data_IF_989878672897
#
_entry.id   IF_989878672897
#
_cell.length_a   1.000
_cell.length_b   1.000
_cell.length_c   1.000
_cell.angle_alpha   90.00
_cell.angle_beta   90.00
_cell.angle_gamma   90.00
#
_symmetry.space_group_name_H-M   'P 1'
#
loop_
_entity.id
_entity.type
_entity.pdbx_description
1 polymer ?
#
# COMPACT_ATOMS: atom_id res chain seq x y z
N UNK A 1 13.91 9.82 33.42
CA UNK A 1 13.93 10.83 33.32
C UNK A 1 13.69 12.30 32.83
N UNK A 2 13.21 12.81 33.24
CA UNK A 2 12.62 14.21 32.92
C UNK A 2 13.57 15.37 32.86
N UNK A 3 13.58 15.81 32.29
CA UNK A 3 14.67 17.25 32.56
C UNK A 3 14.01 18.47 32.10
N UNK A 4 13.87 19.83 32.57
CA UNK A 4 13.46 20.79 32.77
C UNK A 4 14.78 21.72 32.39
N UNK A 5 14.56 22.65 31.40
CA UNK A 5 15.31 23.80 30.91
C UNK A 5 15.04 24.70 32.09
N UNK A 6 15.99 25.25 32.15
CA UNK A 6 15.79 27.13 33.02
C UNK A 6 15.27 28.30 31.87
N UNK A 7 13.78 28.45 31.84
CA UNK A 7 13.62 29.89 30.92
C UNK A 7 13.24 28.79 29.81
N UNK A 8 12.95 27.66 29.71
CA UNK A 8 11.51 26.87 28.87
C UNK A 8 12.16 26.57 27.20
N UNK A 9 11.17 26.19 26.63
CA UNK A 9 11.33 26.66 25.45
C UNK A 9 11.61 28.06 24.95
N UNK A 10 11.43 28.86 24.97
CA UNK A 10 11.71 30.51 24.86
C UNK A 10 12.56 30.66 24.72
N UNK A 11 13.27 30.47 25.57
CA UNK A 11 15.20 30.21 25.79
C UNK A 11 15.64 29.66 24.91
N UNK A 12 15.04 28.38 24.73
CA UNK A 12 15.95 27.39 23.71
C UNK A 12 16.14 27.72 22.17
N UNK A 13 14.55 28.69 21.92
CA UNK A 13 14.70 29.04 20.64
C UNK A 13 15.73 30.33 20.58
N UNK A 14 15.54 31.47 21.62
CA UNK A 14 16.36 32.59 21.35
C UNK A 14 17.55 31.86 21.59
N UNK A 15 18.21 31.10 21.90
CA UNK A 15 19.55 30.81 22.11
C UNK A 15 20.07 30.40 20.45
N UNK A 16 19.14 29.74 19.43
CA UNK A 16 19.10 29.30 18.46
C UNK A 16 19.42 27.63 18.53
N UNK A 17 19.33 27.11 19.37
CA UNK A 17 18.99 25.73 19.67
C UNK A 17 18.09 25.27 18.25
N UNK A 18 18.54 23.93 17.68
CA UNK A 18 18.09 22.75 17.00
C UNK A 18 16.31 22.59 17.99
N UNK A 19 15.62 22.51 16.82
CA UNK A 19 14.08 21.90 17.83
C UNK A 19 13.37 21.77 16.22
N UNK A 20 12.44 20.45 16.54
CA UNK A 20 11.21 20.16 16.00
C UNK A 20 9.96 20.99 16.42
N UNK A 21 9.30 21.40 15.58
CA UNK A 21 8.08 21.29 15.72
C UNK A 21 7.13 19.94 15.09
N UNK A 22 6.48 19.78 16.18
CA UNK A 22 5.19 18.47 15.41
C UNK A 22 4.59 18.94 14.33
N UNK A 23 4.55 18.00 13.19
CA UNK A 23 4.56 18.31 12.08
C UNK A 23 2.63 18.41 12.41
N UNK A 24 2.07 19.36 12.48
CA UNK A 24 0.26 20.00 12.76
C UNK A 24 -0.08 19.54 11.06
N UNK A 25 -1.58 18.72 11.66
CA UNK A 25 -2.57 19.02 10.77
C UNK A 25 -3.80 19.94 9.93
N UNK A 26 -2.88 20.52 8.67
CA UNK A 26 -4.00 21.54 8.41
C UNK A 26 -5.23 21.27 8.59
N UNK A 27 -6.01 22.49 8.50
CA UNK A 27 -7.59 22.69 8.60
C UNK A 27 -8.15 22.03 7.63
N UNK A 28 -7.84 21.41 6.38
CA UNK A 28 -8.21 20.71 5.47
C UNK A 28 -7.80 19.55 6.08
N UNK A 29 -7.06 18.93 6.37
CA UNK A 29 -7.14 17.59 6.85
C UNK A 29 -7.43 17.39 8.09
N UNK A 30 -7.55 18.14 9.08
CA UNK A 30 -8.21 17.99 10.04
C UNK A 30 -9.58 17.81 10.09
N UNK A 31 -10.27 18.56 8.87
CA UNK A 31 -11.69 18.72 8.40
C UNK A 31 -11.80 17.05 7.74
N UNK A 32 -11.10 16.43 6.75
CA UNK A 32 -10.99 15.18 5.74
C UNK A 32 -10.85 14.13 7.32
N UNK A 33 -9.82 13.90 8.38
CA UNK A 33 -10.06 12.75 8.49
C UNK A 33 -10.46 12.97 10.27
N UNK A 34 -11.08 14.40 10.52
CA UNK A 34 -12.03 14.19 11.70
C UNK A 34 -12.65 12.81 12.46
N UNK A 35 -13.04 12.02 11.62
CA UNK A 35 -13.31 10.74 12.18
C UNK A 35 -12.69 9.97 12.57
N UNK A 36 -11.45 9.91 11.92
CA UNK A 36 -10.14 9.38 12.55
C UNK A 36 -9.68 9.89 13.81
N UNK A 37 -9.63 10.99 13.83
CA UNK A 37 -9.09 11.95 15.12
C UNK A 37 -9.83 11.48 15.91
N UNK A 38 -11.09 11.24 16.41
CA UNK A 38 -11.97 11.18 17.19
C UNK A 38 -11.82 9.67 18.05
N UNK A 39 -11.32 8.84 17.31
CA UNK A 39 -10.83 7.91 17.83
C UNK A 39 -9.50 7.57 18.68
N UNK A 40 -9.70 7.25 20.02
CA UNK A 40 -8.62 7.54 20.83
C UNK A 40 -6.86 6.81 20.13
N UNK A 41 -7.16 5.43 19.61
CA UNK A 41 -6.48 4.78 19.44
C UNK A 41 -5.56 5.52 17.92
N UNK A 42 -5.99 6.37 17.07
CA UNK A 42 -5.27 6.83 16.22
C UNK A 42 -4.91 8.55 16.98
N UNK A 43 -6.20 8.86 16.73
CA UNK A 43 -6.08 10.48 17.68
C UNK A 43 -4.91 11.12 15.84
N UNK A 44 -4.45 12.71 16.27
CA UNK A 44 -3.96 13.55 15.05
C UNK A 44 -2.85 12.91 15.21
N UNK A 45 -1.93 12.05 16.26
CA UNK A 45 -0.50 11.41 16.14
C UNK A 45 -0.99 10.34 15.22
N UNK A 46 -1.92 9.13 15.51
CA UNK A 46 -1.82 8.37 14.41
C UNK A 46 -2.28 9.27 12.79
N UNK A 47 -2.69 9.83 12.68
CA UNK A 47 -3.51 9.95 11.78
C UNK A 47 -2.17 10.65 10.60
N UNK A 48 -1.29 11.40 11.37
CA UNK A 48 0.29 12.05 11.08
C UNK A 48 1.01 10.61 10.62
N UNK A 49 1.02 9.65 11.01
CA UNK A 49 1.67 8.41 10.86
C UNK A 49 0.87 7.89 9.49
N UNK A 50 -0.11 8.23 9.46
CA UNK A 50 -0.22 7.59 8.35
C UNK A 50 -0.27 8.06 6.86
N UNK A 51 -0.20 9.76 7.28
CA UNK A 51 0.17 10.89 6.02
C UNK A 51 2.16 10.56 5.46
N UNK A 52 2.60 9.73 6.59
CA UNK A 52 3.96 9.90 6.80
C UNK A 52 4.09 8.44 5.98
N UNK A 53 3.39 7.49 6.02
CA UNK A 53 3.61 6.06 6.07
C UNK A 53 3.28 5.98 4.12
N UNK A 54 4.06 4.83 3.77
CA UNK A 54 4.36 4.54 2.13
C UNK A 54 4.16 3.13 2.58
N UNK A 55 3.38 2.92 1.34
CA UNK A 55 2.39 1.38 0.85
C UNK A 55 3.02 0.96 -0.18
N UNK A 56 2.94 -0.27 -0.65
CA UNK A 56 3.62 -0.22 -1.99
C UNK A 56 2.47 -1.44 -2.11
N UNK A 57 1.86 -1.38 -3.79
CA UNK A 57 0.94 -2.53 -3.99
C UNK A 57 1.40 -3.09 -5.33
N UNK A 58 1.54 -4.01 -4.95
CA UNK A 58 1.49 -5.00 -6.10
C UNK A 58 0.24 -5.23 -6.88
N UNK A 59 0.25 -5.10 -7.62
CA UNK A 59 -1.24 -5.30 -8.66
C UNK A 59 -2.35 -3.94 -8.38
N UNK A 60 -2.85 -3.60 -9.69
CA UNK A 60 -4.02 -2.85 -9.81
C UNK A 60 -5.18 -3.03 -9.73
N UNK A 61 -5.30 -4.56 -9.67
CA UNK A 61 -6.27 -5.44 -10.12
C UNK A 61 -7.61 -5.79 -9.63
N UNK A 62 -8.36 -7.19 -9.06
CA UNK A 62 -9.40 -6.95 -8.41
C UNK A 62 -8.99 -6.72 -6.71
N UNK A 63 -8.10 -6.66 -6.05
CA UNK A 63 -7.52 -6.65 -4.54
C UNK A 63 -6.95 -4.93 -4.60
N UNK A 64 -5.99 -5.40 -5.10
CA UNK A 64 -5.29 -3.65 -5.30
C UNK A 64 -6.22 -3.03 -5.82
N UNK A 65 -7.07 -2.95 -6.49
CA UNK A 65 -8.06 -1.85 -6.64
C UNK A 65 -8.78 -1.26 -5.07
N UNK A 66 -9.76 -1.82 -4.55
CA UNK A 66 -10.65 -1.41 -3.60
C UNK A 66 -9.27 -1.40 -2.30
N UNK A 67 -8.18 -2.01 -1.98
CA UNK A 67 -6.90 -1.80 -1.22
C UNK A 67 -6.49 -0.27 -1.35
N UNK A 68 -6.49 0.31 -2.63
CA UNK A 68 -5.55 1.43 -2.75
C UNK A 68 -7.21 2.65 -2.72
N UNK A 69 -7.63 2.65 -2.49
CA UNK A 69 -8.76 3.32 -2.73
C UNK A 69 -9.24 4.10 -1.69
N UNK A 70 -8.89 2.90 -0.08
CA UNK A 70 -9.32 2.64 1.16
C UNK A 70 -8.25 3.47 1.98
N UNK A 71 -7.22 3.38 1.46
CA UNK A 71 -5.61 3.36 1.74
C UNK A 71 -5.40 5.10 1.65
N UNK A 72 -5.75 5.57 0.25
CA UNK A 72 -5.86 6.96 0.14
C UNK A 72 -7.19 7.46 0.58
N UNK A 73 -8.33 7.06 1.22
CA UNK A 73 -9.23 7.36 1.63
C UNK A 73 -8.73 7.58 3.01
N UNK A 74 -8.04 6.94 3.82
CA UNK A 74 -7.44 6.80 5.25
C UNK A 74 -6.31 8.04 5.69
N UNK A 75 -5.85 8.70 3.88
CA UNK A 75 -4.54 9.41 3.96
C UNK A 75 -3.26 8.68 4.02
N UNK A 76 -3.48 7.58 3.83
CA UNK A 76 -1.91 6.86 3.24
C UNK A 76 -1.21 7.92 2.34
N UNK A 77 0.11 8.45 3.20
CA UNK A 77 0.86 9.81 2.18
C UNK A 77 1.13 9.29 1.23
N UNK A 78 1.87 7.94 0.93
CA UNK A 78 2.53 7.60 -0.57
C UNK A 78 2.12 6.01 -0.84
N UNK A 79 1.09 6.09 -1.56
CA UNK A 79 0.82 4.59 -2.37
C UNK A 79 1.98 4.25 -3.82
N UNK A 80 3.16 3.30 -3.76
CA UNK A 80 3.22 2.95 -5.23
C UNK A 80 2.36 1.98 -5.36
N UNK A 81 2.43 1.79 -6.52
CA UNK A 81 1.69 0.90 -7.52
C UNK A 81 2.04 0.04 -8.31
N UNK A 82 2.46 -1.16 -8.19
CA UNK A 82 3.28 -1.93 -9.57
C UNK A 82 1.58 -2.76 -10.77
N UNK A 83 1.97 -2.47 -11.47
CA UNK A 83 1.27 -3.35 -12.84
C UNK A 83 1.96 -3.00 -14.28
N UNK A 84 1.59 -3.97 -14.96
CA UNK A 84 1.72 -3.93 -16.50
C UNK A 84 0.78 -3.79 -17.10
N UNK A 85 -0.32 -4.14 -17.03
CA UNK A 85 -1.50 -3.92 -17.59
C UNK A 85 -2.04 -2.96 -17.89
N UNK A 86 -3.19 -2.94 -19.11
CA UNK A 86 -4.36 -1.91 -19.39
C UNK A 86 -5.70 -2.18 -18.71
N UNK A 87 -6.03 -1.19 -18.66
CA UNK A 87 -7.64 -1.30 -17.97
C UNK A 87 -8.64 -2.15 -19.18
N UNK A 88 -9.18 -2.91 -19.36
CA UNK A 88 -10.02 -3.75 -20.38
C UNK A 88 -11.57 -3.47 -19.31
N UNK A 89 -12.56 -3.89 -20.14
CA UNK A 89 -13.84 -3.82 -19.71
C UNK A 89 -13.95 -4.99 -19.22
N UNK A 90 -13.75 -6.01 -18.98
CA UNK A 90 -13.74 -7.34 -18.24
C UNK A 90 -13.45 -7.11 -16.98
N UNK A 91 -12.72 -6.22 -16.71
CA UNK A 91 -11.82 -5.88 -15.50
C UNK A 91 -12.99 -4.95 -14.78
N UNK A 92 -13.52 -4.02 -15.45
CA UNK A 92 -14.80 -3.15 -14.54
C UNK A 92 -15.49 -3.71 -13.28
N UNK A 93 -16.14 -5.02 -13.57
CA UNK A 93 -17.19 -5.83 -12.50
C UNK A 93 -16.07 -6.22 -11.07
N UNK A 94 -15.03 -5.81 -10.90
CA UNK A 94 -13.81 -5.87 -9.87
C UNK A 94 -13.03 -4.99 -9.37
N UNK A 95 -12.86 -3.94 -10.59
CA UNK A 95 -11.79 -3.11 -10.50
C UNK A 95 -12.20 -1.79 -10.60
N UNK A 96 -12.62 -1.42 -9.14
CA UNK A 96 -13.44 -0.19 -8.74
C UNK A 96 -12.63 0.72 -9.37
N UNK A 97 -11.25 1.37 -9.32
CA UNK A 97 -10.82 1.85 -9.27
C UNK A 97 -10.26 2.84 -10.98
N UNK A 98 -10.76 1.16 -11.40
CA UNK A 98 -10.87 2.02 -12.98
C UNK A 98 -12.09 2.44 -13.68
N UNK A 99 -12.25 3.23 -14.73
CA UNK A 99 -13.61 3.14 -15.50
C UNK A 99 -13.96 3.29 -16.30
N UNK A 100 -14.72 3.30 -17.59
CA UNK A 100 -15.16 3.00 -18.32
C UNK A 100 -14.44 4.39 -19.30
N UNK A 101 -14.17 5.66 -18.89
CA UNK A 101 -13.30 6.37 -18.96
C UNK A 101 -11.81 6.03 -19.29
N UNK A 102 -11.64 4.88 -18.89
CA UNK A 102 -10.02 4.59 -18.66
C UNK A 102 -9.62 3.30 -19.25
N UNK A 103 -10.63 3.13 -20.24
CA UNK A 103 -10.24 1.54 -21.30
C UNK A 103 -9.29 1.95 -22.24
N UNK A 104 -8.27 0.81 -22.20
CA UNK A 104 -7.33 0.94 -23.13
C UNK A 104 -6.00 1.73 -22.26
N UNK A 105 -6.00 2.45 -21.10
CA UNK A 105 -5.28 3.42 -20.66
C UNK A 105 -4.27 2.25 -19.71
N UNK A 106 -2.72 2.38 -19.13
CA UNK A 106 -2.36 1.93 -18.21
C UNK A 106 -2.69 2.16 -16.50
N UNK A 107 -3.06 0.86 -16.18
CA UNK A 107 -4.01 0.29 -14.62
C UNK A 107 -3.22 1.68 -13.61
N UNK A 108 -1.89 1.75 -13.93
CA UNK A 108 -1.38 2.21 -12.55
C UNK A 108 -1.55 3.94 -12.88
N UNK A 109 -1.44 4.61 -13.80
CA UNK A 109 -2.29 5.82 -14.07
C UNK A 109 -3.56 6.20 -13.89
N UNK A 110 -4.44 4.63 -14.44
CA UNK A 110 -5.72 5.01 -13.79
C UNK A 110 -6.23 5.13 -12.60
N UNK A 111 -5.25 4.07 -11.98
CA UNK A 111 -5.52 4.16 -10.41
C UNK A 111 -4.76 5.76 -10.09
N UNK A 112 -3.47 6.62 -10.37
CA UNK A 112 -3.03 7.48 -10.05
C UNK A 112 -4.29 8.19 -9.77
N UNK A 113 -5.12 8.53 -11.14
CA UNK A 113 -5.95 9.65 -11.22
C UNK A 113 -7.30 9.28 -10.45
N UNK A 114 -7.87 8.46 -10.16
CA UNK A 114 -8.63 8.03 -9.53
C UNK A 114 -8.26 7.96 -7.93
N UNK A 115 -7.46 8.03 -7.71
CA UNK A 115 -6.79 8.31 -6.02
C UNK A 115 -6.55 9.68 -5.80
N UNK A 116 -5.75 10.22 -6.44
CA UNK A 116 -5.57 11.97 -6.66
C UNK A 116 -6.78 12.52 -6.61
N UNK A 117 -7.59 11.96 -7.30
CA UNK A 117 -9.02 12.50 -6.97
C UNK A 117 -10.12 12.76 -6.24
N UNK A 118 -9.37 11.76 -5.50
CA UNK A 118 -10.40 11.21 -4.04
C UNK A 118 -9.52 11.95 -2.75
N UNK A 119 -7.94 11.97 -2.59
CA UNK A 119 -7.17 12.63 -1.58
C UNK A 119 -6.11 13.25 -2.30
N UNK A 120 -6.38 14.64 -2.04
CA UNK A 120 -4.96 15.03 -2.73
C UNK A 120 -4.16 15.37 -2.23
N UNK A 121 -4.30 14.58 -0.71
CA UNK A 121 -3.23 14.45 0.36
C UNK A 121 -2.17 13.52 -0.04
N UNK A 122 -2.38 12.52 -1.00
CA UNK A 122 -1.80 11.12 -1.33
C UNK A 122 -1.46 11.28 -2.75
N UNK A 123 0.32 11.08 -2.67
CA UNK A 123 0.93 11.02 -3.52
C UNK A 123 1.17 9.78 -4.38
N UNK A 124 1.05 9.31 -5.62
CA UNK A 124 0.99 7.72 -6.24
C UNK A 124 2.17 7.84 -6.68
N UNK A 125 3.03 6.88 -6.91
CA UNK A 125 4.25 6.62 -7.69
C UNK A 125 3.91 5.41 -8.55
N UNK A 126 3.55 5.40 -9.40
CA UNK A 126 3.47 5.04 -10.61
C UNK A 126 4.59 4.15 -11.06
N UNK A 127 4.42 2.08 -11.29
CA UNK A 127 5.35 1.59 -12.02
C UNK A 127 4.57 0.42 -12.99
N UNK A 128 5.19 1.35 -14.35
CA UNK A 128 4.08 0.51 -15.73
C UNK A 128 4.88 -0.32 -16.00
N UNK A 129 5.24 -2.04 -14.96
CA UNK A 129 6.00 -3.02 -15.62
C UNK A 129 5.58 -3.81 -14.42
N UNK A 130 6.10 -5.09 -15.13
CA UNK A 130 5.63 -6.17 -13.99
C UNK A 130 6.64 -6.39 -13.49
N UNK A 131 5.96 -6.94 -12.01
CA UNK A 131 7.74 -7.26 -10.90
C UNK A 131 8.65 -8.36 -11.25
N UNK A 132 9.69 -7.92 -11.52
CA UNK A 132 10.42 -9.15 -11.41
C UNK A 132 11.71 -9.52 -10.83
N UNK A 133 12.61 -10.33 -10.65
CA UNK A 133 14.15 -10.28 -9.91
C UNK A 133 15.12 -8.93 -10.58
N UNK A 134 14.74 -8.30 -11.63
CA UNK A 134 15.63 -7.82 -12.62
C UNK A 134 15.47 -6.35 -11.72
N UNK A 135 14.02 -5.68 -11.14
CA UNK A 135 13.67 -4.68 -10.87
C UNK A 135 12.63 -4.60 -9.48
N UNK A 136 12.74 -5.61 -8.69
CA UNK A 136 12.72 -5.42 -7.29
C UNK A 136 13.27 -4.65 -6.29
N UNK A 137 14.30 -4.67 -6.73
CA UNK A 137 15.20 -3.97 -5.85
C UNK A 137 15.25 -2.52 -5.84
N UNK A 138 15.29 -2.11 -7.06
CA UNK A 138 14.88 -1.13 -7.61
C UNK A 138 14.04 0.14 -6.68
N UNK A 139 12.50 -1.06 -7.10
CA UNK A 139 11.18 -0.68 -6.56
C UNK A 139 11.41 -0.20 -4.88
N UNK A 140 12.42 -1.48 -4.17
CA UNK A 140 11.85 -1.60 -2.70
C UNK A 140 12.68 -0.66 -2.49
N UNK A 141 14.15 0.28 -3.34
CA UNK A 141 15.10 1.11 -2.66
C UNK A 141 14.30 2.62 -2.54
N UNK A 142 12.85 2.54 -2.89
CA UNK A 142 12.41 3.93 -3.09
C UNK A 142 11.61 3.74 -1.76
N UNK A 143 12.05 3.03 -0.68
CA UNK A 143 11.52 2.86 0.68
C UNK A 143 10.16 2.18 0.72
N UNK A 144 9.60 1.54 1.59
CA UNK A 144 8.38 1.16 1.44
C UNK A 144 7.90 0.93 2.93
N UNK A 145 7.06 0.96 3.91
CA UNK A 145 6.52 0.40 5.26
C UNK A 145 6.08 -1.11 4.85
N UNK A 146 5.38 -0.78 4.09
CA UNK A 146 4.56 -2.09 4.02
C UNK A 146 4.38 -2.01 2.51
N UNK A 147 4.08 -4.00 2.13
CA UNK A 147 3.53 -4.00 0.75
C UNK A 147 2.32 -4.95 1.43
N UNK A 148 1.66 -4.33 -0.50
CA UNK A 148 0.37 -5.13 -0.13
C UNK A 148 0.22 -5.52 -1.35
N UNK A 149 0.33 -7.72 -1.20
CA UNK A 149 0.39 -8.34 -2.36
C UNK A 149 -0.94 -8.81 -3.08
N UNK A 150 -1.40 -8.20 -3.86
CA UNK A 150 -2.66 -8.32 -4.91
C UNK A 150 -2.25 -8.89 -6.02
N UNK A 151 -1.11 -10.09 -6.19
CA UNK A 151 -0.83 -10.45 -7.33
C UNK A 151 -1.65 -12.01 -7.45
N UNK A 152 -2.05 -12.10 -8.61
CA UNK A 152 -2.76 -12.56 -9.19
C UNK A 152 -2.35 -14.95 -9.44
N UNK A 153 -0.77 -14.36 -9.62
CA UNK A 153 0.40 -15.14 -9.71
C UNK A 153 1.14 -16.12 -8.72
N UNK A 154 1.74 -17.10 -9.02
CA UNK A 154 2.76 -17.62 -7.87
C UNK A 154 4.00 -17.30 -8.14
N UNK A 155 4.86 -17.07 -9.17
CA UNK A 155 5.76 -16.46 -9.24
C UNK A 155 6.41 -14.78 -8.81
N UNK A 156 5.18 -14.14 -8.57
CA UNK A 156 5.35 -12.63 -8.25
C UNK A 156 4.83 -12.83 -6.55
N UNK A 157 4.03 -13.46 -6.06
CA UNK A 157 3.87 -14.02 -4.69
C UNK A 157 5.55 -14.05 -4.10
N UNK A 158 6.52 -15.55 -4.46
CA UNK A 158 7.55 -15.50 -4.00
C UNK A 158 8.51 -14.56 -4.18
N UNK A 159 8.72 -13.98 -5.09
CA UNK A 159 9.49 -12.82 -5.15
C UNK A 159 8.93 -11.93 -4.41
N UNK A 160 7.97 -11.08 -4.09
CA UNK A 160 7.25 -10.66 -2.83
C UNK A 160 7.64 -11.45 -1.93
N UNK A 161 7.36 -12.08 -1.60
CA UNK A 161 8.31 -13.23 -0.08
C UNK A 161 9.34 -12.82 0.02
N UNK A 162 10.30 -13.35 -0.87
CA UNK A 162 11.75 -13.34 -0.58
C UNK A 162 12.06 -12.15 -0.50
N UNK A 163 11.90 -11.13 -1.25
CA UNK A 163 12.28 -9.48 -1.19
C UNK A 163 11.95 -8.87 -0.08
N UNK A 164 10.89 -9.18 0.66
CA UNK A 164 10.11 -8.83 1.57
C UNK A 164 11.14 -9.11 3.15
N UNK A 165 11.39 -10.36 2.92
CA UNK A 165 12.16 -11.11 4.10
C UNK A 165 13.70 -10.39 4.05
N UNK A 166 13.95 -9.99 2.61
CA UNK A 166 15.90 -9.64 2.75
C UNK A 166 15.60 -8.30 3.55
N UNK A 167 14.31 -7.42 2.73
CA UNK A 167 14.17 -5.91 3.46
C UNK A 167 13.46 -5.88 4.74
N UNK A 168 13.24 -6.92 5.40
CA UNK A 168 12.18 -7.02 6.42
C UNK A 168 10.95 -5.85 6.44
N UNK A 169 10.68 -5.97 5.15
CA UNK A 169 9.08 -5.35 5.55
C UNK A 169 8.29 -6.24 4.92
N UNK A 170 7.00 -5.95 6.10
CA UNK A 170 5.72 -6.81 6.42
C UNK A 170 5.21 -6.66 4.87
N UNK A 171 4.58 -8.37 4.49
CA UNK A 171 3.61 -8.17 3.59
C UNK A 171 1.90 -8.61 3.94
N UNK A 172 1.17 -7.73 3.55
CA UNK A 172 -0.43 -7.73 3.57
C UNK A 172 -0.72 -8.90 2.49
N UNK A 173 -0.83 -10.05 2.72
CA UNK A 173 -0.93 -10.73 1.23
C UNK A 173 -2.51 -10.82 1.61
N UNK A 174 -3.60 -10.89 0.24
CA UNK A 174 -4.65 -11.32 0.01
C UNK A 174 -4.32 -12.16 -1.20
N UNK A 175 -5.43 -13.14 -1.61
CA UNK A 175 -5.49 -14.24 -2.48
C UNK A 175 -7.06 -14.39 -2.34
N UNK A 176 -7.90 -14.75 -3.75
CA UNK A 176 -8.97 -14.69 -3.93
C UNK A 176 -9.17 -16.19 -5.29
N UNK A 177 -10.30 -17.10 -4.59
CA UNK A 177 -10.71 -17.91 -5.72
C UNK A 177 -11.79 -18.12 -6.06
N UNK A 178 -12.64 -17.87 -6.89
CA UNK A 178 -14.01 -18.09 -6.90
C UNK A 178 -14.61 -17.41 -5.41
N UNK A 179 -15.26 -18.18 -4.56
CA UNK A 179 -16.01 -17.67 -3.74
C UNK A 179 -15.25 -17.81 -2.22
N UNK A 180 -13.83 -18.79 -2.30
CA UNK A 180 -13.00 -18.56 -1.74
C UNK A 180 -11.59 -17.18 -1.41
N UNK A 181 -11.70 -16.83 -0.09
CA UNK A 181 -10.52 -15.68 -0.30
C UNK A 181 -9.57 -16.16 1.08
N UNK A 182 -8.67 -15.62 1.38
CA UNK A 182 -7.25 -15.50 2.21
C UNK A 182 -6.88 -13.93 2.43
N UNK A 183 -6.70 -13.70 3.78
CA UNK A 183 -5.75 -12.56 3.97
C UNK A 183 -5.09 -13.18 5.48
N UNK A 184 -3.75 -12.69 5.22
CA UNK A 184 -2.83 -13.10 6.11
C UNK A 184 -1.38 -11.46 6.15
N UNK A 185 -1.04 -11.42 7.38
CA UNK A 185 -0.12 -10.86 7.07
C UNK A 185 1.43 -11.32 7.27
N UNK A 186 2.40 -11.46 6.92
CA UNK A 186 3.68 -11.90 6.97
C UNK A 186 4.32 -10.84 7.44
N UNK A 187 4.53 -10.85 8.50
CA UNK A 187 6.17 -9.87 9.15
C UNK A 187 7.29 -10.79 9.70
N UNK A 188 8.61 -10.47 8.34
CA UNK A 188 9.71 -10.80 8.50
C UNK A 188 10.29 -10.75 9.43
N UNK A 189 10.87 -12.04 10.09
CA UNK A 189 11.43 -12.03 11.26
C UNK A 189 10.73 -11.87 13.04
N UNK A 190 9.59 -11.41 12.48
CA UNK A 190 8.84 -11.55 13.86
C UNK A 190 7.81 -12.69 14.00
N UNK A 191 7.70 -13.52 12.63
CA UNK A 191 6.72 -14.24 11.88
C UNK A 191 7.19 -15.39 10.95
N UNK A 192 6.23 -16.55 10.53
CA UNK A 192 6.59 -16.92 9.81
C UNK A 192 6.39 -16.25 8.19
N UNK A 193 6.97 -16.49 7.39
CA UNK A 193 7.07 -16.24 5.97
C UNK A 193 5.77 -16.82 4.88
N UNK A 194 5.58 -16.20 3.72
CA UNK A 194 4.85 -17.08 2.51
C UNK A 194 5.66 -18.30 2.52
N UNK A 195 6.46 -18.83 2.53
CA UNK A 195 7.65 -19.73 2.13
C UNK A 195 7.16 -20.85 3.25
N UNK A 196 7.26 -20.33 4.89
CA UNK A 196 7.01 -21.47 5.35
C UNK A 196 5.47 -21.78 5.86
N UNK A 197 4.58 -20.95 5.25
CA UNK A 197 3.41 -21.83 5.08
C UNK A 197 3.10 -22.51 3.85
N UNK A 198 3.48 -21.75 2.53
CA UNK A 198 4.03 -22.65 1.16
C UNK A 198 5.15 -22.93 0.92
N UNK A 199 5.69 -23.60 1.22
CA UNK A 199 6.95 -24.19 0.62
C UNK A 199 7.60 -24.16 -0.69
N UNK A 200 6.56 -24.52 -1.71
CA UNK A 200 6.85 -24.78 -3.28
C UNK A 200 5.22 -24.05 -3.63
N UNK A 201 5.56 -23.61 -5.29
CA UNK A 201 4.18 -23.84 -5.51
C UNK A 201 3.37 -24.49 -6.15
N UNK A 202 2.30 -24.97 -5.69
CA UNK A 202 1.18 -25.82 -6.42
C UNK A 202 1.46 -26.26 -7.54
N UNK A 203 1.89 -27.33 -8.33
CA UNK A 203 1.21 -27.62 -9.78
C UNK A 203 0.48 -27.23 -10.85
N UNK A 204 1.13 -26.70 -12.23
CA UNK A 204 0.13 -25.80 -12.25
C UNK A 204 -1.09 -26.13 -13.00
N UNK A 205 -1.28 -27.08 -13.08
CA UNK A 205 -2.52 -28.17 -13.54
C UNK A 205 -4.09 -27.98 -12.17
N UNK A 206 -3.11 -27.48 -10.91
CA UNK A 206 -4.17 -26.82 -9.61
C UNK A 206 -4.52 -25.62 -9.39
N UNK A 207 -3.66 -24.97 -10.18
CA UNK A 207 -3.58 -23.55 -9.64
C UNK A 207 -3.74 -22.61 -11.40
N UNK A 208 -5.08 -22.78 -11.60
CA UNK A 208 -5.84 -22.13 -12.93
C UNK A 208 -5.78 -20.55 -12.75
N UNK A 209 -5.57 -19.84 -13.54
CA UNK A 209 -5.67 -18.48 -13.56
C UNK A 209 -7.46 -17.80 -13.18
N UNK A 210 -7.52 -16.54 -12.54
CA UNK A 210 -8.37 -15.90 -12.52
C UNK A 210 -9.72 -15.97 -13.83
N UNK A 211 -8.36 -15.30 -15.28
CA UNK A 211 -9.58 -15.89 -16.32
C UNK A 211 -10.06 -17.06 -16.43
N UNK A 212 -9.07 -18.41 -16.24
CA UNK A 212 -9.81 -19.57 -16.18
C UNK A 212 -10.72 -20.18 -15.25
N UNK A 213 -10.41 -19.73 -13.81
CA UNK A 213 -11.17 -20.41 -12.83
C UNK A 213 -12.41 -19.43 -12.61
N UNK A 214 -12.74 -18.21 -13.15
CA UNK A 214 -13.55 -17.65 -12.93
C UNK A 214 -13.19 -16.90 -10.96
N UNK A 215 -13.87 -14.91 -11.08
CA UNK A 215 -13.62 -14.66 -10.07
C UNK A 215 -14.86 -13.61 -9.92
N UNK A 216 -16.02 -13.92 -8.51
CA UNK A 216 -16.63 -12.94 -8.39
C UNK A 216 -15.34 -11.27 -7.53
N UNK A 217 -16.77 -10.22 -8.30
CA UNK A 217 -15.81 -8.96 -7.74
C UNK A 217 -16.88 -9.03 -6.48
#
# INVERSE_FOLDING_TARGET
>A
HVSSMAGGFADWKRNGYDFELPRALSPEQRSRYSRHILIPEVGEEGQQRLLDARVLLIGAGGLGSPASLYLAAAGVGTLGIVDADIVDDSNLQRQIVHSTNTLGEPKVLSAKRAIEALNPDVTVVPYEERLTSENVERILADGWDVIVDGADNFPTRYLVNDASVWHHIPVVHGSIYRFEGQVTVFHPHAGPCYRCLYPSPPPPELAPSCAEGGVLG
#
